data_IF_186919942380
#
_entry.id   IF_186919942380
#
_cell.length_a   1.000
_cell.length_b   1.000
_cell.length_c   1.000
_cell.angle_alpha   90.00
_cell.angle_beta   90.00
_cell.angle_gamma   90.00
#
_symmetry.space_group_name_H-M   'P 1'
#
loop_
_entity.id
_entity.type
_entity.pdbx_description
1 polymer ?
#
# COMPACT_ATOMS: atom_id res chain seq x y z
N UNK A 1 16.30 25.77 17.21
CA UNK A 1 16.41 24.42 17.26
C UNK A 1 16.56 23.86 19.20
N UNK A 2 15.49 23.61 19.96
CA UNK A 2 15.50 23.15 21.30
C UNK A 2 17.01 22.67 21.58
N UNK A 3 17.75 22.82 22.52
CA UNK A 3 18.74 22.38 23.33
C UNK A 3 18.74 21.14 23.41
N UNK A 4 17.63 20.80 23.76
CA UNK A 4 17.74 19.32 24.55
C UNK A 4 17.10 18.17 23.99
N UNK A 5 17.37 18.54 22.70
CA UNK A 5 16.57 16.94 21.77
C UNK A 5 17.62 16.28 20.96
N UNK A 6 18.04 15.01 20.47
CA UNK A 6 18.61 14.42 19.27
C UNK A 6 18.07 15.20 18.07
N UNK A 7 18.92 15.12 17.24
CA UNK A 7 18.97 16.19 16.34
C UNK A 7 17.90 15.38 14.96
N UNK A 8 18.11 14.22 14.74
CA UNK A 8 17.48 13.16 13.71
C UNK A 8 15.99 12.76 13.87
N UNK A 9 15.91 12.21 15.28
CA UNK A 9 14.59 11.82 15.61
C UNK A 9 13.56 12.64 16.71
N UNK A 10 14.09 14.32 17.49
CA UNK A 10 13.78 14.81 18.32
C UNK A 10 13.43 13.73 19.85
N UNK A 11 14.27 13.09 19.65
CA UNK A 11 14.03 12.17 21.09
C UNK A 11 14.52 13.35 22.27
N UNK A 12 13.58 13.29 23.37
CA UNK A 12 14.19 14.20 24.69
C UNK A 12 15.84 13.33 24.99
N UNK A 13 16.38 14.54 25.61
CA UNK A 13 18.12 14.29 26.11
C UNK A 13 17.86 14.28 27.13
N UNK A 14 18.77 13.48 27.75
CA UNK A 14 18.59 13.15 29.46
C UNK A 14 19.51 14.29 30.20
N UNK A 15 18.90 15.01 30.93
CA UNK A 15 19.93 16.27 31.65
C UNK A 15 20.15 16.03 32.96
N UNK A 16 21.55 16.41 33.15
CA UNK A 16 22.11 16.52 34.61
C UNK A 16 21.21 16.85 35.75
N UNK A 17 21.28 16.51 36.76
CA UNK A 17 20.35 16.58 38.00
C UNK A 17 18.69 16.78 37.60
N UNK A 18 18.31 16.13 37.39
CA UNK A 18 16.83 16.31 36.90
C UNK A 18 15.89 15.08 37.37
N UNK A 19 14.99 15.65 38.07
CA UNK A 19 14.01 15.11 38.80
C UNK A 19 13.04 14.18 37.84
N UNK A 20 12.86 12.73 38.39
CA UNK A 20 12.03 12.00 37.74
C UNK A 20 12.62 11.54 36.10
N UNK A 21 13.82 11.57 36.24
CA UNK A 21 14.28 10.64 34.88
C UNK A 21 13.76 9.92 34.21
N UNK A 22 13.30 8.81 34.57
CA UNK A 22 12.47 7.83 34.08
C UNK A 22 11.54 8.42 33.37
N UNK A 23 10.65 8.97 33.21
CA UNK A 23 9.82 9.96 32.67
C UNK A 23 9.96 10.33 31.42
N UNK A 24 11.43 11.04 31.39
CA UNK A 24 11.89 11.70 30.15
C UNK A 24 12.26 10.40 29.15
N UNK A 25 13.08 9.56 29.74
CA UNK A 25 13.72 8.22 29.41
C UNK A 25 12.63 7.54 28.42
N UNK A 26 11.46 6.99 29.05
CA UNK A 26 10.41 6.17 28.87
C UNK A 26 9.77 7.30 27.26
N UNK A 27 9.65 8.36 27.85
CA UNK A 27 8.86 9.04 26.45
C UNK A 27 10.41 9.13 25.63
N UNK A 28 11.15 9.12 25.64
CA UNK A 28 11.71 9.00 24.13
C UNK A 28 12.44 7.57 23.96
N UNK A 29 11.79 6.50 24.44
CA UNK A 29 11.98 5.07 24.12
C UNK A 29 10.86 5.01 23.58
N UNK A 30 9.39 5.53 23.74
CA UNK A 30 8.36 5.69 22.99
C UNK A 30 8.29 6.00 21.50
N UNK A 31 9.28 7.14 21.79
CA UNK A 31 9.29 8.00 20.34
C UNK A 31 9.81 7.36 19.35
N UNK A 32 11.10 6.63 19.89
CA UNK A 32 11.47 6.10 19.26
C UNK A 32 11.28 4.18 18.46
N UNK A 33 10.50 3.66 19.60
CA UNK A 33 10.06 2.44 19.40
C UNK A 33 8.88 2.96 17.82
N UNK A 34 8.34 3.71 18.13
CA UNK A 34 7.17 4.07 16.73
C UNK A 34 8.11 5.16 15.76
N UNK A 35 9.47 5.12 15.74
CA UNK A 35 10.60 5.69 14.50
C UNK A 35 10.90 4.81 13.92
N UNK A 36 11.51 3.77 15.14
CA UNK A 36 12.52 2.56 14.07
C UNK A 36 11.27 1.33 13.63
N UNK A 37 12.03 0.92 12.27
CA UNK A 37 11.28 0.08 11.46
C UNK A 37 9.69 0.61 10.99
N UNK A 38 9.71 1.89 11.16
CA UNK A 38 8.13 2.33 10.99
C UNK A 38 7.26 1.92 10.10
N UNK A 39 6.11 0.91 10.71
CA UNK A 39 4.89 0.79 9.99
C UNK A 39 3.95 1.67 9.97
N UNK A 40 3.91 2.64 9.25
CA UNK A 40 1.86 3.42 9.24
C UNK A 40 0.86 2.51 8.84
N UNK A 41 -0.35 2.57 9.36
CA UNK A 41 -1.14 1.72 9.82
C UNK A 41 -2.13 2.05 8.22
N UNK A 42 -1.68 3.67 8.19
CA UNK A 42 -2.26 4.44 6.81
C UNK A 42 -2.19 6.04 6.76
N UNK A 43 -1.71 6.28 5.69
CA UNK A 43 -1.08 7.68 5.54
C UNK A 43 -2.74 8.81 4.93
N UNK A 44 -3.60 8.09 4.60
CA UNK A 44 -5.00 8.83 4.07
C UNK A 44 -6.18 9.06 4.84
N UNK A 45 -5.76 8.36 6.15
CA UNK A 45 -7.31 8.16 7.03
C UNK A 45 -7.45 9.87 8.11
N UNK A 46 -8.30 10.10 7.63
CA UNK A 46 -8.53 11.53 8.45
C UNK A 46 -8.77 11.63 9.73
N UNK A 47 -9.60 10.92 10.15
CA UNK A 47 -9.99 10.90 11.77
C UNK A 47 -9.41 9.33 12.54
N UNK A 48 -8.55 9.91 13.73
CA UNK A 48 -7.63 9.20 14.64
C UNK A 48 -8.63 7.53 14.67
N UNK A 49 -8.28 6.44 14.86
CA UNK A 49 -9.17 5.13 15.42
C UNK A 49 -9.62 5.68 16.77
N UNK A 50 -10.85 4.91 16.88
CA UNK A 50 -11.28 4.70 18.15
C UNK A 50 -10.68 4.79 19.59
N UNK A 51 -9.69 3.62 19.48
CA UNK A 51 -9.22 2.99 20.25
C UNK A 51 -7.34 3.49 19.64
N UNK A 52 -6.77 4.00 20.70
CA UNK A 52 -5.51 4.19 20.81
C UNK A 52 -5.06 3.06 21.31
N UNK A 53 -4.00 2.43 20.37
CA UNK A 53 -3.29 0.69 20.73
C UNK A 53 -2.15 1.48 20.48
N UNK A 54 -1.13 1.17 21.88
CA UNK A 54 0.37 1.29 21.81
C UNK A 54 1.01 0.91 20.80
N UNK A 55 2.14 1.67 20.35
CA UNK A 55 3.11 1.34 19.26
C UNK A 55 2.95 1.39 18.03
N UNK A 56 1.15 1.79 18.02
CA UNK A 56 0.75 1.57 16.23
C UNK A 56 1.12 3.38 16.26
N UNK A 57 1.49 3.43 14.86
CA UNK A 57 1.69 4.34 13.93
C UNK A 57 0.85 4.82 12.88
N UNK A 58 0.82 6.43 12.26
CA UNK A 58 -0.41 6.49 11.62
C UNK A 58 0.75 7.74 11.09
N UNK A 59 0.40 8.33 9.64
CA UNK A 59 0.78 9.31 8.81
C UNK A 59 -0.52 10.07 9.06
N UNK A 60 -0.19 11.18 9.01
CA UNK A 60 -1.59 12.07 9.80
C UNK A 60 -1.62 13.06 8.32
N UNK A 61 -2.68 12.71 7.33
CA UNK A 61 -3.47 13.69 6.07
C UNK A 61 -3.51 15.36 6.81
N UNK A 62 -3.37 15.62 6.16
CA UNK A 62 -3.61 17.35 5.71
C UNK A 62 -5.34 17.26 6.52
N UNK A 63 -5.77 18.27 6.77
CA UNK A 63 -7.15 17.88 7.46
C UNK A 63 -7.97 17.01 8.13
N UNK A 64 -7.25 16.51 8.52
CA UNK A 64 -7.11 15.52 10.37
C UNK A 64 -7.96 16.21 11.08
N UNK A 65 -8.67 15.81 11.83
CA UNK A 65 -9.51 15.58 12.53
C UNK A 65 -9.69 15.43 14.10
N UNK A 66 -10.17 15.79 15.23
CA UNK A 66 -10.53 15.48 16.58
C UNK A 66 -8.62 15.54 16.94
N UNK A 67 -8.68 14.36 18.17
CA UNK A 67 -6.73 14.29 18.06
C UNK A 67 -6.00 14.31 17.40
N UNK A 68 -6.27 14.29 15.74
CA UNK A 68 -4.99 14.35 14.68
C UNK A 68 -5.53 15.82 14.48
N UNK A 69 -6.48 17.13 14.91
CA UNK A 69 -6.40 18.42 14.29
C UNK A 69 -5.45 19.21 14.30
N UNK A 70 -4.96 20.18 13.61
CA UNK A 70 -3.70 20.71 13.92
C UNK A 70 -2.26 20.00 13.24
N UNK A 71 -2.36 18.47 13.17
CA UNK A 71 -1.22 18.05 13.17
C UNK A 71 -0.92 17.08 11.93
N UNK A 72 -1.72 18.22 11.00
CA UNK A 72 -0.86 17.40 9.48
C UNK A 72 0.25 17.41 8.75
N UNK A 73 1.05 15.97 8.35
CA UNK A 73 2.25 15.75 7.98
C UNK A 73 2.82 15.44 9.29
N UNK A 74 2.51 15.35 9.78
CA UNK A 74 3.25 14.16 11.20
C UNK A 74 2.50 12.72 11.48
N UNK A 75 3.71 12.33 11.99
CA UNK A 75 3.20 10.89 12.34
C UNK A 75 2.79 10.99 13.59
N UNK A 76 1.66 10.31 13.71
CA UNK A 76 0.89 10.31 15.15
C UNK A 76 1.34 8.55 15.43
N UNK A 77 1.97 8.74 16.67
CA UNK A 77 2.37 7.24 17.61
C UNK A 77 1.05 7.02 19.08
N UNK A 78 0.63 6.00 18.54
CA UNK A 78 -0.15 5.70 19.72
C UNK A 78 0.44 5.07 21.10
N UNK A 79 0.61 6.44 22.35
CA UNK A 79 0.93 5.84 23.26
C UNK A 79 0.30 6.45 24.47
N UNK A 80 0.45 5.73 25.37
CA UNK A 80 -0.16 6.03 27.35
C UNK A 80 -1.80 6.29 26.88
N UNK A 81 -2.11 5.81 25.88
CA UNK A 81 -3.60 6.25 25.93
C UNK A 81 -3.82 7.27 25.00
N UNK A 82 -2.99 8.16 24.10
CA UNK A 82 -3.24 9.02 23.52
C UNK A 82 -2.02 9.63 22.31
N UNK A 83 -1.64 10.44 21.90
CA UNK A 83 -0.75 10.49 20.46
C UNK A 83 0.62 11.62 20.54
N UNK A 84 1.29 10.70 20.31
CA UNK A 84 2.77 11.45 19.94
C UNK A 84 2.92 12.02 18.96
N UNK A 85 3.36 13.26 18.70
CA UNK A 85 3.31 13.68 16.96
C UNK A 85 4.98 13.65 16.88
N UNK A 86 5.51 13.08 15.94
CA UNK A 86 6.91 13.24 15.22
C UNK A 86 6.63 14.17 13.77
N UNK A 87 8.13 15.33 13.23
CA UNK A 87 7.84 15.55 12.18
C UNK A 87 8.76 14.60 11.43
N UNK A 88 8.17 13.71 10.34
CA UNK A 88 8.97 12.95 9.48
C UNK A 88 10.00 13.83 8.47
N UNK A 89 11.29 13.52 9.11
CA UNK A 89 12.19 14.59 7.87
C UNK A 89 12.85 14.02 6.78
N UNK A 90 13.26 14.65 5.19
CA UNK A 90 13.79 13.84 4.08
C UNK A 90 14.08 12.63 4.44
N UNK A 91 13.68 11.55 3.41
CA UNK A 91 14.71 10.47 3.13
C UNK A 91 13.92 9.40 4.48
N UNK A 92 13.14 9.50 5.37
CA UNK A 92 12.06 8.76 6.26
C UNK A 92 11.56 7.77 5.62
N UNK A 93 11.61 6.47 6.09
CA UNK A 93 10.97 5.62 5.70
C UNK A 93 10.34 4.28 6.05
N UNK A 94 9.27 4.06 6.02
CA UNK A 94 8.03 3.40 6.35
C UNK A 94 7.34 2.32 5.68
N UNK A 95 7.02 1.54 5.75
CA UNK A 95 5.30 0.40 5.35
C UNK A 95 4.02 0.97 5.62
N UNK A 96 3.54 1.60 4.37
CA UNK A 96 2.13 1.66 5.00
C UNK A 96 1.77 0.34 4.77
N UNK A 97 0.24 0.18 5.76
CA UNK A 97 0.51 -1.41 5.79
C UNK A 97 -1.09 -1.81 5.17
N UNK A 98 -1.74 -0.88 4.86
CA UNK A 98 -2.92 -1.01 4.33
C UNK A 98 -2.99 -1.00 2.79
N UNK A 99 -1.85 -0.29 2.30
CA UNK A 99 -1.55 -0.17 1.02
C UNK A 99 -0.36 -1.01 0.22
N UNK A 100 -0.19 -1.85 1.19
CA UNK A 100 1.13 -3.11 1.01
C UNK A 100 2.39 -2.54 0.57
N UNK A 101 3.13 -1.25 0.54
CA UNK A 101 3.96 -0.69 0.01
C UNK A 101 4.80 0.07 0.91
N UNK A 102 6.50 0.00 0.56
CA UNK A 102 7.16 1.32 1.48
C UNK A 102 7.20 2.06 1.00
N UNK A 103 7.49 3.04 1.41
CA UNK A 103 7.64 4.97 1.36
C UNK A 103 8.21 5.66 1.78
N UNK A 104 8.53 6.46 1.45
CA UNK A 104 9.92 7.49 1.29
C UNK A 104 9.21 8.42 1.47
N UNK A 105 9.15 9.15 2.52
CA UNK A 105 9.18 10.89 2.97
C UNK A 105 10.05 12.07 1.67
N UNK A 106 9.54 12.71 1.37
CA UNK A 106 10.04 13.59 0.20
C UNK A 106 10.13 15.29 1.37
N UNK A 107 10.24 14.95 1.71
CA UNK A 107 10.48 16.67 3.30
C UNK A 107 9.15 16.97 3.33
N UNK A 108 7.85 16.76 2.54
CA UNK A 108 6.67 17.50 2.62
C UNK A 108 5.47 16.46 2.66
N UNK A 109 5.47 15.51 2.22
CA UNK A 109 5.08 14.18 1.51
C UNK A 109 5.26 12.49 1.58
N UNK A 110 4.61 11.26 2.65
CA UNK A 110 4.96 10.24 2.46
C UNK A 110 4.49 9.75 0.76
N UNK A 111 5.79 9.22 0.07
CA UNK A 111 5.75 8.88 -1.19
C UNK A 111 5.17 7.13 -1.23
N UNK A 112 4.45 7.00 -1.45
CA UNK A 112 4.30 5.03 -1.43
C UNK A 112 4.47 4.46 -2.70
N UNK A 113 5.20 3.70 -2.42
CA UNK A 113 5.90 2.67 -3.88
C UNK A 113 7.00 3.26 -3.90
N UNK A 114 7.89 4.64 -3.41
CA UNK A 114 9.16 4.98 -3.93
C UNK A 114 10.09 4.30 -3.72
N UNK A 115 11.01 3.83 -4.92
CA UNK A 115 12.26 2.91 -5.22
C UNK A 115 13.83 3.83 -4.58
N UNK A 116 13.24 4.66 -5.77
CA UNK A 116 13.89 6.43 -5.78
C UNK A 116 13.19 7.58 -5.68
N UNK A 117 13.91 8.40 -4.52
CA UNK A 117 13.63 9.67 -4.87
C UNK A 117 14.34 10.91 -5.00
N UNK A 118 14.58 11.58 -6.35
CA UNK A 118 15.75 12.14 -6.48
C UNK A 118 14.99 13.63 -5.65
N UNK A 119 16.95 14.26 -5.68
CA UNK A 119 16.43 16.03 -5.29
C UNK A 119 15.84 16.85 -6.11
N UNK A 120 14.39 16.68 -7.05
CA UNK A 120 13.84 17.54 -7.58
C UNK A 120 12.43 16.25 -7.66
N UNK A 121 12.17 15.96 -6.77
CA UNK A 121 10.71 15.15 -6.26
C UNK A 121 10.57 13.91 -7.34
N UNK A 122 11.82 13.83 -8.29
CA UNK A 122 11.72 12.58 -9.90
C UNK A 122 11.47 11.22 -8.73
N UNK A 123 11.15 10.49 -9.10
CA UNK A 123 11.30 8.90 -8.85
C UNK A 123 10.90 7.55 -9.60
N UNK A 124 10.73 6.53 -8.83
CA UNK A 124 10.76 5.31 -9.41
C UNK A 124 9.44 4.49 -8.14
N UNK A 125 8.30 4.56 -8.57
CA UNK A 125 7.36 3.89 -7.58
C UNK A 125 7.18 2.63 -7.59
N UNK A 126 7.53 1.58 -6.87
CA UNK A 126 6.71 0.45 -7.34
C UNK A 126 5.58 0.49 -6.87
N UNK A 127 4.61 -0.11 -6.86
CA UNK A 127 3.04 -0.08 -6.76
C UNK A 127 2.18 -1.65 -6.68
N UNK A 128 1.77 -1.76 -6.20
CA UNK A 128 0.60 -3.00 -5.91
C UNK A 128 -0.70 -2.37 -5.43
N UNK A 129 -1.97 -3.04 -6.10
CA UNK A 129 -3.50 -3.01 -5.60
C UNK A 129 -3.88 -4.08 -6.07
N UNK A 130 -4.67 -4.79 -4.90
CA UNK A 130 -5.72 -5.87 -4.97
C UNK A 130 -6.74 -5.94 -4.68
N UNK A 131 -7.72 -6.52 -5.40
CA UNK A 131 -9.04 -6.79 -4.97
C UNK A 131 -9.34 -8.31 -5.39
N UNK A 132 -10.53 -8.35 -4.26
CA UNK A 132 -11.58 -9.78 -4.23
C UNK A 132 -12.51 -10.01 -4.91
N UNK A 133 -12.54 -10.26 -6.75
CA UNK A 133 -13.28 -10.31 -7.98
C UNK A 133 -14.29 -11.62 -7.20
N UNK A 134 -15.99 -10.97 -7.07
CA UNK A 134 -16.85 -11.94 -6.95
C UNK A 134 -16.97 -12.39 -8.51
N UNK A 135 -17.25 -13.70 -8.48
CA UNK A 135 -17.94 -14.06 -9.87
C UNK A 135 -19.73 -14.76 -9.80
N UNK A 136 -20.28 -13.99 -10.98
CA UNK A 136 -21.68 -14.42 -10.63
C UNK A 136 -21.58 -15.49 -12.04
N UNK A 137 -22.80 -15.48 -12.69
CA UNK A 137 -22.88 -16.07 -13.87
C UNK A 137 -22.95 -15.09 -15.28
N UNK A 138 -21.70 -15.92 -15.84
CA UNK A 138 -21.15 -15.35 -17.09
C UNK A 138 -19.91 -15.73 -17.61
N UNK A 139 -19.74 -15.06 -18.93
CA UNK A 139 -18.23 -15.29 -19.46
C UNK A 139 -17.19 -14.91 -18.96
N UNK A 140 -17.12 -13.68 -18.62
CA UNK A 140 -16.45 -12.90 -17.89
C UNK A 140 -16.55 -11.84 -16.96
N UNK A 141 -15.43 -11.70 -15.82
CA UNK A 141 -15.94 -10.23 -14.92
C UNK A 141 -14.47 -9.72 -15.29
N UNK A 142 -14.77 -8.20 -15.15
CA UNK A 142 -13.64 -7.23 -14.44
C UNK A 142 -13.43 -6.72 -13.52
N UNK A 143 -12.53 -6.34 -12.95
CA UNK A 143 -11.84 -6.02 -11.68
C UNK A 143 -12.71 -4.62 -11.72
N UNK A 144 -12.79 -4.12 -10.86
CA UNK A 144 -13.13 -2.70 -10.49
C UNK A 144 -11.62 -1.85 -10.41
N UNK A 145 -10.62 -2.21 -9.58
CA UNK A 145 -9.47 -1.75 -10.30
C UNK A 145 -8.85 -1.58 -11.68
N UNK A 146 -8.23 -0.80 -11.88
CA UNK A 146 -7.83 -0.60 -13.33
C UNK A 146 -5.93 -0.86 -13.12
N UNK A 147 -5.31 -1.12 -14.30
CA UNK A 147 -4.00 -0.70 -14.75
C UNK A 147 -4.05 1.47 -14.66
N UNK A 148 -3.69 1.87 -14.22
CA UNK A 148 -2.69 3.01 -14.56
C UNK A 148 -2.56 3.28 -15.42
N UNK A 149 -2.39 4.74 -16.15
CA UNK A 149 -2.45 4.99 -17.95
C UNK A 149 -0.87 5.40 -17.01
N UNK A 150 0.25 4.71 -17.86
CA UNK A 150 1.55 4.99 -17.93
C UNK A 150 2.13 4.37 -16.96
N UNK A 151 1.53 3.06 -17.11
CA UNK A 151 2.40 2.48 -16.07
C UNK A 151 2.79 0.98 -16.75
N UNK A 152 4.56 0.98 -16.10
CA UNK A 152 4.82 -0.20 -16.75
C UNK A 152 4.64 -1.36 -15.60
N UNK A 153 3.67 -2.09 -16.56
CA UNK A 153 3.13 -2.84 -15.94
C UNK A 153 4.29 -4.40 -15.78
N UNK A 154 4.60 -5.01 -14.63
CA UNK A 154 5.55 -6.32 -14.32
C UNK A 154 4.69 -7.87 -14.52
N UNK A 155 3.58 -7.37 -13.99
CA UNK A 155 2.40 -8.66 -13.90
C UNK A 155 1.43 -8.53 -13.09
N UNK A 156 0.66 -9.59 -13.24
CA UNK A 156 -0.48 -9.92 -12.47
C UNK A 156 -0.46 -11.43 -11.44
N UNK A 157 -0.89 -11.24 -10.25
CA UNK A 157 -1.02 -12.27 -9.22
C UNK A 157 -2.62 -13.17 -9.26
N UNK A 158 -3.34 -13.62 -8.91
CA UNK A 158 -4.23 -14.28 -8.78
C UNK A 158 -4.34 -15.63 -8.01
N UNK A 159 -5.22 -15.72 -6.92
CA UNK A 159 -5.61 -16.48 -5.85
C UNK A 159 -6.96 -17.09 -5.82
N UNK A 160 -7.64 -18.18 -6.04
CA UNK A 160 -9.21 -18.56 -5.86
C UNK A 160 -9.08 -18.79 -4.54
N UNK A 161 -9.98 -17.82 -3.95
CA UNK A 161 -10.28 -17.80 -2.40
C UNK A 161 -11.19 -18.85 -2.08
N UNK A 162 -12.64 -18.39 -2.82
CA UNK A 162 -13.94 -19.49 -3.55
C UNK A 162 -13.70 -20.36 -4.56
N UNK A 163 -14.05 -21.21 -4.40
CA UNK A 163 -14.16 -22.46 -5.77
C UNK A 163 -14.58 -21.90 -6.66
N UNK A 164 -14.21 -21.88 -8.15
CA UNK A 164 -15.00 -21.74 -9.08
C UNK A 164 -16.23 -22.55 -9.78
N UNK A 165 -17.52 -22.11 -9.49
CA UNK A 165 -18.38 -23.17 -10.00
C UNK A 165 -19.24 -22.70 -11.45
N UNK A 166 -19.78 -23.58 -11.88
CA UNK A 166 -20.39 -23.37 -13.14
C UNK A 166 -19.95 -24.32 -14.55
N UNK A 167 -20.42 -23.98 -15.58
CA UNK A 167 -20.07 -24.67 -16.84
C UNK A 167 -17.97 -24.57 -17.23
N UNK A 168 -17.58 -23.64 -16.84
CA UNK A 168 -16.46 -23.48 -16.98
C UNK A 168 -15.44 -24.79 -16.49
N UNK A 169 -14.13 -25.09 -17.45
CA UNK A 169 -13.68 -25.98 -17.30
C UNK A 169 -12.25 -25.48 -17.13
N UNK A 170 -11.64 -24.20 -17.01
CA UNK A 170 -10.55 -23.91 -16.80
C UNK A 170 -11.15 -22.01 -16.76
N UNK A 171 -9.74 -21.00 -16.50
CA UNK A 171 -9.96 -20.00 -16.86
C UNK A 171 -8.74 -18.81 -16.96
N UNK A 172 -8.89 -17.53 -17.75
CA UNK A 172 -7.58 -16.89 -18.05
C UNK A 172 -7.86 -15.48 -17.53
N UNK A 173 -7.00 -14.79 -17.14
CA UNK A 173 -6.62 -13.92 -16.55
C UNK A 173 -5.54 -12.92 -17.92
N UNK A 174 -6.79 -11.58 -18.07
CA UNK A 174 -5.70 -11.01 -18.93
C UNK A 174 -6.56 -9.26 -18.80
N UNK A 175 -6.25 -8.52 -19.96
CA UNK A 175 -7.20 -7.60 -20.11
C UNK A 175 -8.24 -7.93 -21.34
N UNK A 176 -9.79 -6.84 -21.50
CA UNK A 176 -10.22 -6.50 -22.84
C UNK A 176 -9.59 -6.32 -23.66
N UNK A 177 -10.02 -7.01 -25.02
CA UNK A 177 -9.66 -7.10 -26.14
C UNK A 177 -9.39 -8.20 -27.09
N UNK A 178 -8.24 -8.74 -28.02
CA UNK A 178 -8.27 -9.76 -28.31
C UNK A 178 -7.65 -10.96 -27.94
N UNK A 179 -8.06 -11.66 -28.28
CA UNK A 179 -7.58 -13.52 -27.94
C UNK A 179 -6.32 -13.04 -27.04
N UNK A 180 -5.45 -12.64 -27.40
CA UNK A 180 -3.81 -12.68 -27.13
C UNK A 180 -4.36 -11.79 -25.98
N UNK A 181 -4.63 -10.93 -25.44
CA UNK A 181 -5.08 -9.60 -24.55
C UNK A 181 -5.93 -10.75 -23.48
N UNK A 182 -6.54 -11.59 -23.51
CA UNK A 182 -7.11 -12.59 -22.46
C UNK A 182 -6.52 -12.99 -21.76
N UNK A 183 -5.56 -13.49 -21.83
CA UNK A 183 -4.62 -14.51 -21.71
C UNK A 183 -3.37 -13.77 -21.08
N UNK A 184 -3.01 -12.61 -21.10
CA UNK A 184 -1.69 -11.98 -21.02
C UNK A 184 -1.05 -12.20 -19.60
N UNK A 185 -1.72 -12.66 -18.38
CA UNK A 185 -1.63 -12.94 -17.15
C UNK A 185 -1.65 -14.66 -17.07
N UNK A 186 -2.12 -15.48 -17.68
CA UNK A 186 -2.37 -17.06 -17.70
C UNK A 186 -3.29 -17.02 -18.02
N UNK A 187 -3.28 -18.53 -18.47
CA UNK A 187 -4.70 -19.26 -19.14
C UNK A 187 -4.65 -21.04 -18.79
N UNK A 188 -5.89 -21.49 -18.89
CA UNK A 188 -5.79 -22.90 -18.22
C UNK A 188 -5.28 -23.00 -16.59
N UNK A 189 -5.90 -22.08 -15.92
CA UNK A 189 -6.10 -21.74 -14.71
C UNK A 189 -6.63 -22.64 -13.63
N UNK A 190 -6.33 -22.76 -13.09
CA UNK A 190 -7.55 -24.09 -11.85
C UNK A 190 -8.40 -23.08 -11.28
N UNK A 191 -9.54 -24.39 -10.88
CA UNK A 191 -11.07 -23.61 -10.45
C UNK A 191 -10.81 -24.14 -9.23
N UNK A 192 -10.42 -24.66 -8.32
CA UNK A 192 -10.10 -25.09 -6.95
C UNK A 192 -9.55 -23.88 -6.17
N UNK A 193 -10.34 -23.88 -4.46
CA UNK A 193 -9.86 -23.24 -3.87
C UNK A 193 -8.67 -23.37 -3.30
N UNK A 194 -7.53 -22.40 -3.27
CA UNK A 194 -6.27 -22.52 -3.51
C UNK A 194 -5.62 -22.07 -4.42
N UNK A 195 -6.29 -22.58 -6.00
CA UNK A 195 -5.46 -22.45 -7.27
C UNK A 195 -5.14 -20.91 -7.33
N UNK A 196 -4.15 -21.29 -8.18
CA UNK A 196 -3.30 -19.46 -8.30
C UNK A 196 -2.88 -19.54 -9.84
N UNK A 197 -2.36 -18.04 -9.96
CA UNK A 197 -1.91 -17.44 -11.53
C UNK A 197 -0.43 -16.70 -10.76
N UNK A 198 1.06 -16.32 -11.20
CA UNK A 198 1.35 -15.64 -11.87
C UNK A 198 2.04 -15.32 -12.98
N UNK A 199 1.18 -14.57 -13.77
CA UNK A 199 1.57 -13.73 -15.13
C UNK A 199 2.38 -12.63 -14.97
N UNK A 200 3.79 -12.84 -15.80
CA UNK A 200 4.77 -12.59 -15.59
C UNK A 200 4.52 -11.51 -17.35
N UNK A 201 4.83 -10.27 -17.22
CA UNK A 201 4.84 -9.41 -18.46
C UNK A 201 5.90 -10.06 -19.60
N UNK A 202 6.59 -10.13 -20.73
CA UNK A 202 7.86 -10.31 -21.36
C UNK A 202 7.72 -9.88 -23.12
N UNK A 203 8.41 -8.84 -23.24
CA UNK A 203 9.02 -8.07 -21.98
C UNK A 203 7.73 -6.57 -21.18
N UNK A 204 8.36 -6.15 -20.19
CA UNK A 204 7.23 -5.03 -19.56
C UNK A 204 5.92 -4.51 -20.67
N UNK A 205 5.10 -4.15 -20.04
CA UNK A 205 4.19 -3.80 -20.64
C UNK A 205 3.83 -2.75 -20.05
N UNK A 206 3.91 -1.03 -21.02
CA UNK A 206 3.06 -0.11 -20.77
C UNK A 206 1.79 -0.01 -21.32
N UNK A 207 0.91 0.45 -20.51
CA UNK A 207 -0.63 0.73 -20.40
C UNK A 207 -0.76 2.19 -20.55
N UNK A 208 -0.80 2.91 -22.10
CA UNK A 208 -1.34 4.49 -21.71
C UNK A 208 -2.62 4.67 -21.46
N UNK A 209 -3.12 4.11 -21.28
CA UNK A 209 -5.23 4.18 -20.95
C UNK A 209 -5.44 3.41 -19.89
N UNK A 210 -5.98 3.75 -18.42
CA UNK A 210 -6.79 2.57 -17.52
C UNK A 210 -7.25 1.27 -18.18
N UNK A 211 -6.73 0.36 -18.12
CA UNK A 211 -7.53 -1.06 -18.71
C UNK A 211 -7.89 -1.75 -17.56
N UNK A 212 -9.00 -2.14 -17.07
CA UNK A 212 -9.26 -3.31 -15.89
C UNK A 212 -8.76 -4.48 -16.47
N UNK A 213 -8.27 -5.40 -15.75
CA UNK A 213 -8.03 -6.89 -15.34
C UNK A 213 -9.60 -7.63 -15.63
N UNK A 214 -9.21 -8.49 -16.87
CA UNK A 214 -10.52 -9.58 -17.06
C UNK A 214 -10.41 -11.27 -16.76
N UNK A 215 -11.33 -11.58 -16.18
CA UNK A 215 -11.40 -12.78 -15.60
C UNK A 215 -12.05 -13.54 -16.81
N UNK A 216 -11.76 -14.44 -17.66
CA UNK A 216 -12.04 -15.34 -18.55
C UNK A 216 -12.78 -16.69 -18.35
N UNK A 217 -14.13 -17.31 -18.83
CA UNK A 217 -14.29 -18.79 -18.78
C UNK A 217 -13.46 -19.16 -19.87
N UNK A 218 -13.13 -20.26 -19.44
CA UNK A 218 -12.99 -20.83 -20.63
C UNK A 218 -13.70 -22.67 -21.19
N UNK A 219 -14.11 -22.95 -22.17
CA UNK A 219 -15.10 -24.25 -22.26
C UNK A 219 -16.39 -24.24 -21.76
N UNK A 220 -16.92 -23.07 -21.27
CA UNK A 220 -18.21 -22.68 -20.37
C UNK A 220 -18.37 -21.32 -19.92
N UNK A 221 -19.26 -21.31 -18.88
CA UNK A 221 -19.36 -19.98 -17.96
C UNK A 221 -19.37 -20.59 -16.65
N UNK A 222 -18.68 -18.88 -16.11
CA UNK A 222 -18.60 -19.32 -14.22
C UNK A 222 -19.89 -18.84 -13.77
N UNK A 223 -20.45 -19.20 -12.70
CA UNK A 223 -21.68 -19.35 -11.78
C UNK A 223 -21.16 -18.87 -10.80
N UNK A 224 -20.42 -18.90 -10.12
CA UNK A 224 -20.33 -18.50 -8.68
C UNK A 224 -18.21 -18.51 -8.34
N UNK A 225 -18.29 -17.97 -7.13
CA UNK A 225 -16.79 -18.65 -6.71
C UNK A 225 -15.98 -16.75 -6.34
N UNK A 226 -15.29 -17.00 -6.05
CA UNK A 226 -14.04 -15.39 -6.16
C UNK A 226 -12.60 -15.84 -5.74
N UNK A 227 -11.98 -14.84 -6.65
CA UNK A 227 -10.74 -14.84 -6.93
C UNK A 227 -10.17 -13.30 -6.56
N UNK A 228 -9.34 -13.43 -5.85
CA UNK A 228 -8.24 -12.26 -5.22
C UNK A 228 -7.22 -12.08 -6.56
N UNK A 229 -7.07 -10.80 -7.19
CA UNK A 229 -6.06 -10.86 -8.03
C UNK A 229 -5.08 -9.52 -7.29
N UNK A 230 -4.12 -9.62 -7.44
CA UNK A 230 -3.19 -8.61 -7.55
C UNK A 230 -2.37 -8.00 -8.32
N UNK A 231 -2.68 -6.71 -8.98
CA UNK A 231 -1.46 -6.10 -9.93
C UNK A 231 -0.57 -5.44 -9.32
N UNK A 232 1.27 -5.38 -9.95
CA UNK A 232 1.93 -5.01 -9.94
C UNK A 232 2.83 -4.44 -11.21
N UNK A 233 2.89 -3.17 -11.02
CA UNK A 233 3.82 -1.84 -11.76
C UNK A 233 4.28 -1.10 -10.90
N UNK A 234 5.13 -0.45 -12.14
CA UNK A 234 6.24 0.73 -11.79
C UNK A 234 5.80 1.34 -12.45
N UNK A 235 5.86 2.85 -12.00
CA UNK A 235 5.72 3.91 -12.46
C UNK A 235 6.40 5.00 -12.10
N UNK A 236 6.79 6.08 -13.36
CA UNK A 236 7.68 7.72 -13.04
C UNK A 236 7.21 8.64 -12.41
N UNK A 237 7.84 9.28 -11.12
CA UNK A 237 7.06 10.02 -10.68
C UNK A 237 8.28 11.31 -10.92
N UNK A 238 7.34 12.05 -11.83
CA UNK A 238 7.60 13.76 -12.12
C UNK A 238 8.53 14.10 -11.31
N UNK A 239 9.66 15.36 -11.66
CA UNK A 239 9.88 16.18 -10.58
C UNK A 239 8.78 17.52 -10.00
N UNK A 240 8.87 17.60 -9.48
CA UNK A 240 8.24 18.61 -8.64
C UNK A 240 8.42 20.38 -9.15
#
# INVERSE_FOLDING_TARGET
>A
MSENTTANCDLPLLMPAQAQKHVTVNEALMRLDGQVDLVMQSVTRINPPDTVAEGLCWGVPQGAVNAWEGQGGKIAIGANGGWIFVQPGFGRRAIIADEGVTAIHDGSHWVPGAVTLGRHGSGLLARQLSEDVALGQGPSFDTAMFIPAGALVIGATARVIEGITGGATSWSLGTPGNADSLVRFGQELGKAQGSWARGLLSPPMVFWEPVPLRLTAKGGQFAGGKVRVVLHWWELRLPD
#
